data_IF_375929949618
#
_entry.id   IF_375929949618
#
_cell.length_a   1.000
_cell.length_b   1.000
_cell.length_c   1.000
_cell.angle_alpha   90.00
_cell.angle_beta   90.00
_cell.angle_gamma   90.00
#
_symmetry.space_group_name_H-M   'P 1'
#
loop_
_entity.id
_entity.type
_entity.pdbx_description
1 polymer ?
#
# COMPACT_ATOMS: atom_id res chain seq x y z
N UNK A 1 -36.50 30.29 29.89
CA UNK A 1 -34.95 29.86 30.83
C UNK A 1 -33.94 29.50 30.01
N UNK A 2 -32.98 30.45 30.31
CA UNK A 2 -31.49 29.89 29.56
C UNK A 2 -30.94 28.14 29.72
N UNK A 3 -30.80 27.99 29.19
CA UNK A 3 -29.86 26.71 28.83
C UNK A 3 -29.07 26.67 29.95
N UNK A 4 -28.47 26.10 30.61
CA UNK A 4 -27.55 26.14 31.61
C UNK A 4 -25.91 25.86 30.65
N UNK A 5 -24.66 26.26 30.96
CA UNK A 5 -23.51 25.98 30.20
C UNK A 5 -23.41 24.88 29.88
N UNK A 6 -23.58 23.54 30.72
CA UNK A 6 -23.48 22.17 30.25
C UNK A 6 -24.46 21.64 29.72
N UNK A 7 -25.62 22.54 29.14
CA UNK A 7 -26.62 21.69 28.28
C UNK A 7 -26.62 22.33 27.03
N UNK A 8 -25.21 22.98 26.83
CA UNK A 8 -24.99 23.13 25.18
C UNK A 8 -25.45 22.55 24.62
N UNK A 9 -24.55 21.40 24.55
CA UNK A 9 -24.26 19.89 23.48
C UNK A 9 -25.73 20.19 22.88
N UNK A 10 -27.28 20.28 23.73
CA UNK A 10 -28.28 19.88 23.06
C UNK A 10 -29.07 21.01 21.79
N UNK A 11 -28.20 21.76 21.77
CA UNK A 11 -28.64 22.89 20.74
C UNK A 11 -28.65 22.61 19.17
N UNK A 12 -30.04 21.97 18.62
CA UNK A 12 -30.20 21.83 17.37
C UNK A 12 -30.41 19.98 17.63
N UNK A 13 -30.39 19.84 18.88
CA UNK A 13 -30.80 18.18 18.71
C UNK A 13 -32.20 17.81 18.50
N UNK A 14 -32.24 17.15 17.35
CA UNK A 14 -33.89 17.01 16.93
C UNK A 14 -34.79 16.05 17.32
N UNK A 15 -34.31 15.03 18.65
CA UNK A 15 -35.07 14.61 19.91
C UNK A 15 -35.86 15.53 20.65
N UNK A 16 -36.33 14.74 21.68
CA UNK A 16 -36.95 15.29 23.16
C UNK A 16 -35.88 14.73 24.16
N UNK A 17 -35.15 15.82 25.39
CA UNK A 17 -34.69 15.68 26.31
C UNK A 17 -36.37 15.85 27.44
N UNK A 18 -36.60 14.60 27.82
CA UNK A 18 -37.19 14.94 29.12
C UNK A 18 -36.83 14.94 30.44
N UNK A 19 -37.43 14.87 31.53
CA UNK A 19 -36.69 14.31 33.08
C UNK A 19 -36.21 12.79 33.22
N UNK A 20 -37.28 11.99 32.41
CA UNK A 20 -36.67 10.40 32.72
C UNK A 20 -36.58 9.85 31.05
N UNK A 21 -36.13 8.22 30.89
CA UNK A 21 -36.10 7.84 29.78
C UNK A 21 -37.29 7.86 28.74
N UNK A 22 -38.52 7.56 29.66
CA UNK A 22 -40.25 7.15 28.97
C UNK A 22 -40.46 8.61 28.36
N UNK A 23 -40.20 9.73 28.76
CA UNK A 23 -40.39 10.78 28.05
C UNK A 23 -39.58 11.61 27.33
N UNK A 24 -38.06 11.16 27.07
CA UNK A 24 -36.92 10.98 26.44
C UNK A 24 -37.53 10.68 24.70
N UNK A 25 -37.32 11.67 23.83
CA UNK A 25 -37.43 10.85 22.42
C UNK A 25 -35.86 10.61 21.88
N UNK A 26 -35.46 9.95 21.31
CA UNK A 26 -33.67 9.60 20.87
C UNK A 26 -33.81 10.12 19.75
N UNK A 27 -32.93 10.46 19.07
CA UNK A 27 -32.41 10.69 17.73
C UNK A 27 -31.25 10.54 17.46
N UNK A 28 -30.62 9.86 16.41
CA UNK A 28 -29.27 9.46 15.93
C UNK A 28 -29.50 10.30 14.85
N UNK A 29 -28.18 11.02 14.28
CA UNK A 29 -27.79 11.54 13.03
C UNK A 29 -28.23 10.48 11.88
N UNK A 30 -28.17 10.96 10.89
CA UNK A 30 -28.56 9.98 9.63
C UNK A 30 -26.68 9.84 9.26
N UNK A 31 -26.54 8.25 8.70
CA UNK A 31 -25.58 7.79 8.90
C UNK A 31 -25.11 8.16 7.70
N UNK A 32 -23.78 8.62 7.17
CA UNK A 32 -23.26 8.95 5.97
C UNK A 32 -23.60 8.08 5.23
N UNK A 33 -23.71 8.46 4.04
CA UNK A 33 -24.13 7.48 2.80
C UNK A 33 -22.77 8.31 1.89
N UNK A 34 -21.97 6.97 0.91
CA UNK A 34 -21.66 7.06 -0.09
C UNK A 34 -22.63 7.70 -1.43
N UNK A 35 -22.07 8.47 -2.54
CA UNK A 35 -23.11 8.44 -3.83
C UNK A 35 -23.61 7.32 -4.32
N UNK A 36 -25.28 7.33 -5.05
CA UNK A 36 -25.54 6.26 -5.21
C UNK A 36 -24.26 5.61 -6.26
N UNK A 37 -24.55 4.16 -6.85
CA UNK A 37 -23.30 4.25 -7.66
C UNK A 37 -22.04 3.98 -7.31
N UNK A 38 -21.36 4.52 -6.30
CA UNK A 38 -20.27 4.39 -6.21
C UNK A 38 -19.55 2.84 -5.67
N UNK A 39 -18.17 2.63 -6.25
CA UNK A 39 -17.60 1.44 -7.25
C UNK A 39 -16.76 1.39 -5.37
N UNK A 40 -17.11 -0.35 -5.44
CA UNK A 40 -15.90 -0.80 -4.37
C UNK A 40 -14.34 -0.75 -5.17
N UNK A 41 -13.52 -0.49 -4.24
CA UNK A 41 -12.34 -0.25 -4.59
C UNK A 41 -11.05 -0.98 -3.69
N UNK A 42 -10.69 -1.93 -4.69
CA UNK A 42 -9.23 -2.99 -3.57
C UNK A 42 -8.27 -2.41 -4.38
N UNK A 43 -7.37 -2.20 -3.46
CA UNK A 43 -5.27 -2.07 -3.65
C UNK A 43 -5.29 -3.39 -2.93
N UNK A 44 -4.87 -4.61 -4.41
CA UNK A 44 -3.80 -5.79 -3.72
C UNK A 44 -2.37 -4.85 -3.84
N UNK A 45 -1.67 -4.55 -2.88
CA UNK A 45 -0.28 -4.79 -2.74
C UNK A 45 0.77 -5.58 -2.66
N UNK A 46 1.79 -6.18 -3.27
CA UNK A 46 2.92 -7.26 -3.65
C UNK A 46 3.76 -6.68 -3.00
N UNK A 47 4.16 -7.57 -2.22
CA UNK A 47 5.65 -6.89 -1.88
C UNK A 47 6.86 -7.64 -2.21
N UNK A 48 7.97 -6.56 -2.48
CA UNK A 48 9.32 -6.58 -3.58
C UNK A 48 9.15 -7.74 -4.99
N UNK A 49 7.98 -7.40 -5.04
CA UNK A 49 7.52 -8.14 -6.69
C UNK A 49 8.00 -7.05 -7.92
N UNK A 50 8.81 -7.26 -8.72
CA UNK A 50 9.31 -6.81 -9.75
C UNK A 50 8.02 -6.68 -10.52
N UNK A 51 8.53 -5.34 -11.69
CA UNK A 51 8.03 -5.41 -12.98
C UNK A 51 8.01 -7.05 -13.64
N UNK A 52 9.25 -7.73 -13.70
CA UNK A 52 9.08 -8.48 -14.91
C UNK A 52 8.79 -9.86 -14.07
N UNK A 53 8.31 -9.93 -13.15
CA UNK A 53 8.06 -11.06 -12.54
C UNK A 53 6.64 -11.64 -12.64
N UNK A 54 5.87 -10.56 -13.42
CA UNK A 54 4.36 -11.03 -13.53
C UNK A 54 4.10 -10.93 -15.20
N UNK A 55 2.94 -12.32 -15.67
CA UNK A 55 2.58 -12.19 -16.96
C UNK A 55 2.48 -11.51 -18.18
N UNK A 56 1.85 -10.44 -17.37
CA UNK A 56 1.19 -9.37 -18.24
C UNK A 56 2.12 -8.15 -18.53
N UNK A 57 3.53 -8.35 -18.06
CA UNK A 57 5.09 -7.88 -18.53
C UNK A 57 5.93 -8.62 -18.99
N UNK A 58 5.64 -10.29 -19.27
CA UNK A 58 6.38 -10.82 -20.06
C UNK A 58 7.06 -11.54 -19.55
N UNK A 59 6.87 -12.33 -17.87
CA UNK A 59 7.34 -13.06 -17.53
C UNK A 59 6.74 -14.70 -18.11
N UNK A 60 8.04 -14.74 -17.57
CA UNK A 60 7.63 -16.42 -18.00
C UNK A 60 7.12 -17.54 -17.11
N UNK A 61 6.42 -16.68 -15.80
CA UNK A 61 6.27 -17.39 -14.47
C UNK A 61 4.49 -16.85 -14.64
N UNK A 62 3.49 -18.06 -14.76
CA UNK A 62 2.29 -17.58 -15.25
C UNK A 62 1.54 -16.87 -14.30
N UNK A 63 0.72 -16.20 -14.28
CA UNK A 63 -0.02 -15.27 -12.90
C UNK A 63 -1.38 -14.70 -13.82
N UNK A 64 -1.53 -16.01 -14.06
CA UNK A 64 -3.24 -16.02 -15.02
C UNK A 64 -4.25 -14.92 -14.46
N UNK A 65 -4.35 -15.14 -13.30
CA UNK A 65 -5.11 -13.84 -12.39
C UNK A 65 -4.76 -12.37 -12.98
N UNK A 66 -3.63 -12.11 -12.77
CA UNK A 66 -2.76 -10.70 -13.27
C UNK A 66 -3.06 -10.41 -14.65
N UNK A 67 -2.93 -11.51 -15.23
CA UNK A 67 -3.33 -11.19 -17.03
C UNK A 67 -4.67 -10.74 -17.10
N UNK A 68 -5.27 -11.72 -16.64
CA UNK A 68 -6.93 -11.41 -16.56
C UNK A 68 -7.43 -9.79 -16.29
N UNK A 69 -7.04 -9.89 -15.04
CA UNK A 69 -6.83 -7.88 -15.29
C UNK A 69 -6.47 -7.21 -15.88
N UNK A 70 -5.26 -7.24 -16.54
CA UNK A 70 -4.42 -6.49 -17.54
C UNK A 70 -5.60 -6.35 -19.02
N UNK A 71 -5.99 -7.68 -18.88
CA UNK A 71 -6.90 -8.14 -20.86
C UNK A 71 -8.20 -7.25 -20.50
N UNK A 72 -8.70 -7.26 -19.48
CA UNK A 72 -9.49 -6.18 -18.83
C UNK A 72 -10.07 -4.89 -18.47
N UNK A 73 -8.20 -4.19 -18.17
CA UNK A 73 -8.52 -3.07 -17.78
C UNK A 73 -7.13 -2.45 -18.31
N UNK A 74 -6.13 -1.95 -17.08
CA UNK A 74 -5.61 -1.02 -17.91
C UNK A 74 -4.11 -1.60 -16.94
N UNK A 75 -3.18 -1.86 -18.06
CA UNK A 75 -1.54 -2.02 -17.58
C UNK A 75 -0.66 -0.65 -17.97
N UNK A 76 0.11 -0.07 -16.79
CA UNK A 76 0.68 1.19 -16.61
C UNK A 76 1.89 0.72 -17.06
N UNK A 77 2.75 1.21 -17.94
CA UNK A 77 3.76 0.88 -18.64
C UNK A 77 4.72 1.84 -17.73
N UNK A 78 4.64 2.76 -17.29
CA UNK A 78 5.38 4.09 -16.40
C UNK A 78 5.04 4.11 -14.90
N UNK A 79 4.83 3.48 -14.25
CA UNK A 79 4.24 3.28 -13.04
C UNK A 79 5.23 3.04 -12.31
N UNK A 80 6.31 4.09 -11.64
CA UNK A 80 7.29 4.10 -9.94
C UNK A 80 6.37 3.96 -8.86
N UNK A 81 6.88 3.55 -7.96
CA UNK A 81 6.97 2.99 -6.51
C UNK A 81 8.44 3.21 -5.42
N UNK A 82 7.98 4.23 -4.72
CA UNK A 82 9.09 3.71 -3.87
C UNK A 82 9.44 2.62 -3.65
N UNK A 83 10.58 2.14 -3.61
CA UNK A 83 11.76 1.13 -3.58
C UNK A 83 11.86 0.45 -2.22
N UNK A 84 11.45 1.07 -1.13
CA UNK A 84 10.73 0.42 -0.11
C UNK A 84 9.91 0.33 0.84
N UNK A 85 9.48 -0.59 1.35
CA UNK A 85 8.06 -1.65 1.80
C UNK A 85 7.13 0.01 2.89
N UNK A 86 7.63 0.39 4.26
CA UNK A 86 7.08 1.44 4.38
C UNK A 86 6.79 2.94 3.73
N UNK A 87 7.76 3.37 3.02
CA UNK A 87 7.55 4.44 2.41
C UNK A 87 6.68 4.13 1.21
N UNK A 88 6.81 3.59 0.78
CA UNK A 88 5.74 2.84 -0.38
C UNK A 88 4.34 2.70 0.15
N UNK A 89 4.28 2.40 1.33
CA UNK A 89 2.70 1.89 1.79
C UNK A 89 2.37 3.29 1.96
N UNK A 90 3.11 3.89 2.84
CA UNK A 90 2.71 5.55 3.34
C UNK A 90 2.54 6.28 2.02
N UNK A 91 2.89 6.22 0.99
CA UNK A 91 2.52 7.05 -0.67
C UNK A 91 1.56 6.49 -0.74
N UNK A 92 0.85 5.37 -0.84
CA UNK A 92 0.06 4.47 -1.64
C UNK A 92 -1.18 4.86 -0.63
N UNK A 93 -1.04 4.91 0.67
CA UNK A 93 -2.36 5.31 1.45
C UNK A 93 -2.39 6.43 1.85
N UNK A 94 -1.72 7.35 1.75
CA UNK A 94 -1.50 9.06 1.88
C UNK A 94 -1.87 10.06 0.60
N UNK A 95 -1.50 9.66 -0.55
CA UNK A 95 -0.67 10.08 -1.99
C UNK A 95 0.46 11.38 -1.27
N UNK A 96 1.06 11.20 -1.06
CA UNK A 96 2.30 11.70 0.13
C UNK A 96 3.13 11.34 -0.11
N UNK A 97 4.18 12.62 -0.69
CA UNK A 97 6.11 11.94 -1.11
C UNK A 97 6.16 11.24 0.74
N UNK A 98 7.09 10.26 0.48
CA UNK A 98 7.27 9.48 1.99
C UNK A 98 7.43 10.08 3.17
N UNK A 99 8.61 11.03 2.27
CA UNK A 99 9.03 11.94 3.23
C UNK A 99 8.18 13.12 4.28
N UNK A 100 7.18 13.69 3.45
CA UNK A 100 6.64 13.87 3.91
C UNK A 100 5.39 13.17 5.15
N UNK A 101 5.20 11.99 5.06
CA UNK A 101 4.43 10.86 5.72
C UNK A 101 5.32 10.74 6.53
N UNK A 102 6.39 10.99 6.86
CA UNK A 102 7.13 10.73 8.13
C UNK A 102 8.03 9.39 7.75
N UNK A 103 8.31 9.00 6.40
CA UNK A 103 9.09 7.83 6.14
C UNK A 103 9.78 8.44 4.95
N UNK A 104 10.96 8.08 5.63
CA UNK A 104 12.20 8.54 5.06
C UNK A 104 12.91 7.05 4.99
N UNK A 105 12.88 6.15 6.03
CA UNK A 105 13.10 4.54 5.86
C UNK A 105 11.78 3.53 6.52
N UNK A 106 12.24 2.18 6.21
CA UNK A 106 11.44 1.90 6.79
C UNK A 106 11.05 1.52 8.67
N UNK A 107 9.86 1.35 9.13
CA UNK A 107 9.23 1.39 10.10
C UNK A 107 10.17 0.95 11.31
N UNK A 108 11.01 -0.01 11.36
CA UNK A 108 11.75 -0.48 11.75
C UNK A 108 13.34 -0.13 11.78
N UNK A 109 13.20 0.82 11.80
CA UNK A 109 14.84 1.16 11.90
C UNK A 109 14.99 2.86 11.95
N UNK A 110 15.53 3.37 12.75
CA UNK A 110 14.78 4.55 12.98
C UNK A 110 16.76 5.14 13.09
N UNK A 111 17.10 5.93 11.92
CA UNK A 111 18.34 6.73 11.75
C UNK A 111 18.80 7.86 12.78
N UNK A 112 17.70 8.10 13.65
CA UNK A 112 17.88 9.21 14.63
C UNK A 112 17.47 10.40 14.32
N UNK A 113 16.84 10.76 13.13
CA UNK A 113 16.44 12.28 12.66
C UNK A 113 15.14 12.77 12.63
N UNK A 114 14.58 14.12 13.32
CA UNK A 114 13.99 14.43 13.72
C UNK A 114 12.83 14.78 12.28
N UNK A 115 13.30 14.35 11.11
CA UNK A 115 11.90 14.33 10.04
C UNK A 115 11.67 13.02 10.15
N UNK A 116 12.50 11.22 10.59
CA UNK A 116 11.75 10.18 10.13
C UNK A 116 10.76 10.41 11.76
N UNK A 117 9.51 9.99 11.06
CA UNK A 117 8.54 9.47 12.33
C UNK A 117 8.22 7.79 12.47
N UNK A 118 8.79 7.52 11.65
CA UNK A 118 8.47 5.79 11.71
C UNK A 118 6.84 5.52 11.69
N UNK A 119 6.36 6.25 11.80
CA UNK A 119 4.91 5.99 11.67
C UNK A 119 3.63 7.06 11.24
N UNK A 120 2.69 7.06 11.05
CA UNK A 120 1.74 7.56 10.40
C UNK A 120 1.31 8.93 11.53
N UNK A 121 1.69 10.13 11.03
CA UNK A 121 1.36 11.26 12.00
C UNK A 121 -0.30 11.45 12.01
N UNK A 122 -0.95 12.39 12.79
CA UNK A 122 -2.17 12.63 12.91
C UNK A 122 -2.48 13.96 11.80
N UNK A 123 -1.34 14.31 11.34
CA UNK A 123 -1.10 15.21 10.50
C UNK A 123 -1.03 15.21 9.15
N UNK A 124 -1.74 13.55 8.64
CA UNK A 124 -1.06 13.13 7.70
C UNK A 124 -3.02 12.29 7.56
N UNK A 125 -3.54 12.58 6.93
CA UNK A 125 -5.06 11.67 6.20
C UNK A 125 -4.53 10.47 5.63
N UNK A 126 -5.28 9.43 5.67
CA UNK A 126 -5.30 8.29 4.56
C UNK A 126 -6.53 7.95 3.78
N UNK A 127 -6.15 7.42 2.98
CA UNK A 127 -7.26 7.10 2.22
C UNK A 127 -8.34 6.25 2.40
N UNK A 128 -7.70 5.28 4.06
CA UNK A 128 -9.04 4.86 4.34
C UNK A 128 -9.94 5.77 5.65
N UNK A 129 -8.95 7.11 5.70
CA UNK A 129 -10.09 7.64 6.67
C UNK A 129 -10.70 8.74 5.66
N UNK A 130 -10.39 9.16 4.31
CA UNK A 130 -11.42 10.12 3.38
C UNK A 130 -12.47 9.14 2.70
N UNK A 131 -12.41 7.73 2.33
CA UNK A 131 -13.68 6.83 2.04
C UNK A 131 -14.53 6.68 3.33
N UNK A 132 -13.99 5.95 4.74
CA UNK A 132 -14.95 5.81 5.83
C UNK A 132 -15.33 7.54 5.94
N UNK A 133 -14.82 8.47 5.97
CA UNK A 133 -15.67 9.36 6.43
C UNK A 133 -16.95 9.34 4.70
N UNK A 134 -16.44 9.16 3.84
CA UNK A 134 -17.52 9.40 2.70
C UNK A 134 -18.75 7.96 2.78
N UNK A 135 -18.30 7.49 3.94
CA UNK A 135 -19.75 6.27 4.11
C UNK A 135 -18.90 4.96 3.79
N UNK A 136 -17.64 4.65 3.30
CA UNK A 136 -17.52 3.22 2.82
C UNK A 136 -17.36 2.08 4.25
N UNK A 137 -17.81 0.90 3.77
CA UNK A 137 -16.99 0.07 4.95
C UNK A 137 -16.03 -0.21 4.49
N UNK A 138 -14.60 0.14 5.27
CA UNK A 138 -13.20 0.14 5.21
C UNK A 138 -12.52 -0.63 5.92
N UNK A 139 -11.56 -2.20 4.84
CA UNK A 139 -10.53 -3.21 5.54
C UNK A 139 -9.26 -2.91 5.50
N UNK A 140 -8.49 -3.38 6.17
CA UNK A 140 -6.98 -3.90 5.55
C UNK A 140 -6.61 -5.11 6.13
N UNK A 141 -6.07 -6.14 4.83
CA UNK A 141 -5.66 -7.55 5.54
C UNK A 141 -4.53 -7.67 4.57
N UNK A 142 -3.56 -8.04 5.34
CA UNK A 142 -2.14 -8.10 5.07
C UNK A 142 -1.20 -7.12 6.16
N UNK A 143 -0.04 -7.26 5.27
CA UNK A 143 1.19 -6.76 6.18
C UNK A 143 0.65 -4.91 5.95
N UNK A 144 1.17 -3.72 7.44
CA UNK A 144 1.01 -2.70 7.16
C UNK A 144 2.48 -2.08 7.32
N UNK A 145 3.26 -2.68 8.22
CA UNK A 145 4.39 -1.54 8.34
C UNK A 145 4.39 -0.21 8.14
N UNK A 146 3.67 0.23 9.24
CA UNK A 146 3.23 1.85 8.86
C UNK A 146 3.28 2.17 10.71
N UNK A 147 3.53 1.31 11.15
CA UNK A 147 4.19 1.56 13.35
C UNK A 147 5.49 1.49 13.59
N UNK A 148 6.05 2.23 14.16
CA UNK A 148 7.15 2.43 15.05
C UNK A 148 7.27 0.62 15.47
N UNK A 149 8.18 0.50 15.32
CA UNK A 149 8.36 -1.25 16.13
C UNK A 149 8.06 -1.34 17.59
N UNK A 150 8.79 -0.21 17.85
CA UNK A 150 8.92 -0.20 19.88
C UNK A 150 6.92 0.16 20.21
N UNK A 151 6.30 0.47 19.41
CA UNK A 151 4.75 0.73 19.49
C UNK A 151 4.19 -0.71 19.06
N UNK A 152 4.52 -1.97 18.39
CA UNK A 152 3.56 -3.11 17.96
C UNK A 152 3.57 -4.22 19.12
N UNK A 153 2.94 -3.63 20.16
CA UNK A 153 2.94 -4.58 21.13
C UNK A 153 1.23 -4.10 21.83
N UNK A 154 1.01 -4.93 22.65
CA UNK A 154 -0.38 -4.65 23.39
C UNK A 154 -0.50 -3.66 24.18
N UNK A 155 -0.01 -3.24 25.35
CA UNK A 155 0.05 -2.29 25.36
C UNK A 155 0.78 -0.71 25.07
N UNK A 156 1.11 -0.89 23.65
CA UNK A 156 1.35 0.62 23.04
C UNK A 156 0.57 1.55 22.90
N UNK A 157 0.58 2.71 22.25
CA UNK A 157 -0.24 3.70 21.78
C UNK A 157 -0.67 3.17 20.33
N UNK A 158 -2.04 3.08 20.33
CA UNK A 158 -2.39 2.42 18.97
C UNK A 158 -2.53 3.20 18.12
N UNK A 159 -2.68 5.11 18.23
CA UNK A 159 -2.91 5.58 17.61
C UNK A 159 -2.49 5.35 15.63
N UNK A 160 -1.38 4.92 15.42
CA UNK A 160 -0.69 4.68 14.43
C UNK A 160 -1.04 3.25 13.59
N UNK A 161 -1.92 2.35 13.95
CA UNK A 161 -2.66 1.05 13.77
C UNK A 161 -3.41 1.56 12.94
N UNK A 162 -3.80 0.71 12.56
CA UNK A 162 -5.01 0.61 10.90
C UNK A 162 -6.18 0.88 11.54
N UNK A 163 -6.77 0.04 12.09
CA UNK A 163 -8.01 1.27 13.08
C UNK A 163 -7.89 2.32 13.35
N UNK A 164 -7.54 2.89 13.58
CA UNK A 164 -7.42 4.51 14.12
C UNK A 164 -6.88 4.99 12.62
N UNK A 165 -6.51 4.42 11.78
CA UNK A 165 -6.38 5.74 10.92
C UNK A 165 -7.09 5.05 9.07
N UNK A 166 -8.49 4.88 9.89
CA UNK A 166 -9.67 4.83 8.97
C UNK A 166 -10.43 3.12 9.00
N UNK A 167 -9.63 2.60 8.90
CA UNK A 167 -10.14 1.00 8.66
C UNK A 167 -10.67 0.83 10.18
N UNK A 168 -12.09 0.23 9.29
CA UNK A 168 -13.14 -0.38 10.08
C UNK A 168 -12.94 -2.13 10.61
N UNK A 169 -12.00 -2.68 10.10
CA UNK A 169 -11.53 -3.74 10.05
C UNK A 169 -9.97 -3.75 9.84
N UNK A 170 -8.95 -4.51 10.80
CA UNK A 170 -7.92 -5.06 10.39
C UNK A 170 -7.29 -5.98 10.87
N UNK A 171 -7.16 -7.54 9.44
CA UNK A 171 -6.51 -8.78 9.87
C UNK A 171 -4.89 -8.49 9.61
N UNK A 172 -4.01 -8.87 10.43
CA UNK A 172 -2.57 -9.24 9.77
C UNK A 172 -1.47 -9.06 10.38
N UNK A 173 -0.38 -8.58 10.07
CA UNK A 173 0.60 -8.45 10.85
C UNK A 173 1.26 -6.91 10.21
N UNK A 174 1.59 -6.18 11.90
CA UNK A 174 2.06 -4.42 11.31
C UNK A 174 3.45 -5.08 11.14
N UNK A 175 4.12 -5.57 11.42
CA UNK A 175 5.64 -5.95 11.52
C UNK A 175 6.25 -6.26 10.09
N UNK A 176 7.40 -5.62 9.78
CA UNK A 176 7.93 -5.51 8.59
C UNK A 176 8.37 -6.72 7.63
N UNK A 177 8.99 -7.83 8.59
CA UNK A 177 9.14 -9.13 8.25
C UNK A 177 8.18 -10.46 8.83
N UNK A 178 7.89 -10.94 8.34
CA UNK A 178 7.04 -12.22 8.84
C UNK A 178 6.91 -13.72 7.64
N UNK A 179 7.05 -14.87 8.73
CA UNK A 179 7.38 -16.17 8.23
C UNK A 179 5.98 -16.17 7.31
N UNK A 180 6.15 -17.26 6.63
CA UNK A 180 4.97 -17.68 5.99
C UNK A 180 3.85 -19.20 6.36
N UNK A 181 4.89 -19.58 7.10
CA UNK A 181 4.41 -20.54 7.66
C UNK A 181 4.34 -20.31 9.16
N UNK A 182 4.71 -19.74 9.96
CA UNK A 182 5.02 -19.22 11.40
C UNK A 182 4.78 -17.96 11.65
N UNK A 183 3.80 -17.21 11.40
CA UNK A 183 3.84 -15.54 11.57
C UNK A 183 4.11 -15.09 13.30
N UNK A 184 5.33 -14.41 13.26
CA UNK A 184 5.58 -13.93 14.47
C UNK A 184 4.67 -13.30 15.25
N UNK A 185 3.58 -13.14 14.66
CA UNK A 185 2.49 -11.74 15.36
C UNK A 185 1.15 -11.73 13.82
N UNK A 186 0.14 -12.05 14.40
CA UNK A 186 -1.10 -11.36 14.01
C UNK A 186 -1.82 -11.14 14.53
N UNK A 187 -2.55 -9.65 14.00
CA UNK A 187 -3.27 -8.88 14.99
C UNK A 187 -4.70 -9.08 14.58
N UNK A 188 -5.90 -9.10 14.99
CA UNK A 188 -6.85 -8.39 14.52
C UNK A 188 -7.53 -7.33 15.18
N UNK A 189 -7.55 -6.61 14.39
CA UNK A 189 -8.41 -4.75 14.41
C UNK A 189 -6.96 -4.35 15.89
N UNK A 190 -7.60 -4.64 16.84
CA UNK A 190 -6.34 -3.80 18.09
C UNK A 190 -5.83 -4.70 18.47
N UNK A 191 -5.70 -5.79 18.49
CA UNK A 191 -5.87 -7.11 19.79
C UNK A 191 -5.25 -8.32 19.12
N UNK A 192 -3.81 -8.66 19.44
CA UNK A 192 -2.82 -9.48 19.46
C UNK A 192 -3.68 -11.03 19.22
N UNK A 193 -3.79 -11.41 18.05
CA UNK A 193 -4.36 -13.24 18.35
C UNK A 193 -3.16 -14.23 18.80
N UNK A 194 -3.73 -14.42 20.35
CA UNK A 194 -3.20 -15.47 20.01
C UNK A 194 -2.93 -17.05 19.20
N UNK A 195 -1.91 -17.16 19.49
CA UNK A 195 -1.91 -18.57 18.70
C UNK A 195 -0.87 -19.49 19.26
N UNK A 196 -2.02 -20.57 19.67
CA UNK A 196 -1.09 -21.28 20.87
C UNK A 196 -0.09 -22.95 19.96
N UNK A 197 -0.74 -23.30 18.66
CA UNK A 197 0.00 -23.90 17.40
C UNK A 197 -0.24 -23.26 16.60
N UNK A 198 0.26 -23.03 15.26
CA UNK A 198 -0.10 -22.89 13.83
C UNK A 198 -0.22 -24.19 13.66
N UNK A 199 -1.53 -24.44 12.43
CA UNK A 199 -1.58 -25.55 11.83
C UNK A 199 -0.64 -25.97 10.98
N UNK A 200 -0.43 -27.13 10.76
CA UNK A 200 0.90 -27.99 9.87
C UNK A 200 0.72 -27.20 8.66
N UNK A 201 -0.65 -26.94 8.17
CA UNK A 201 -1.11 -26.59 6.71
C UNK A 201 -1.12 -25.25 6.21
N UNK A 202 -0.50 -24.70 7.44
CA UNK A 202 -1.20 -22.73 7.73
C UNK A 202 -0.17 -22.10 6.81
N UNK A 203 -0.63 -20.95 5.93
CA UNK A 203 0.02 -20.33 4.67
C UNK A 203 -0.65 -18.74 5.18
N UNK A 204 0.12 -18.02 5.54
CA UNK A 204 -0.20 -16.65 5.70
C UNK A 204 -1.04 -15.64 4.36
N UNK A 205 -0.83 -16.35 3.16
CA UNK A 205 -1.14 -15.65 1.99
C UNK A 205 -2.65 -16.28 1.76
N UNK A 206 -2.63 -17.40 2.27
CA UNK A 206 -4.46 -18.34 2.12
C UNK A 206 -4.98 -17.25 3.35
N UNK A 207 -4.29 -17.67 4.71
CA UNK A 207 -5.09 -16.95 5.55
C UNK A 207 -5.83 -15.24 5.35
N UNK A 208 -4.69 -14.49 5.15
CA UNK A 208 -4.61 -13.24 4.13
C UNK A 208 -5.95 -13.16 3.08
N UNK A 209 -6.31 -14.15 2.26
CA UNK A 209 -7.09 -13.96 1.17
C UNK A 209 -8.22 -14.72 1.80
N UNK A 210 -8.66 -16.06 3.09
CA UNK A 210 -9.65 -16.21 2.98
C UNK A 210 -10.07 -14.89 4.85
N UNK A 211 -9.61 -14.09 5.14
CA UNK A 211 -10.17 -13.12 5.73
C UNK A 211 -9.89 -11.73 4.99
N UNK A 212 -10.09 -11.57 3.92
CA UNK A 212 -10.39 -10.30 2.57
C UNK A 212 -11.43 -11.21 1.97
N UNK A 213 -11.77 -12.41 1.47
CA UNK A 213 -12.89 -13.25 1.15
C UNK A 213 -14.04 -12.86 2.06
N UNK A 214 -14.01 -13.45 3.28
CA UNK A 214 -15.01 -13.30 4.57
C UNK A 214 -15.67 -11.48 4.49
N UNK A 215 -14.57 -10.72 4.91
CA UNK A 215 -14.63 -9.32 4.33
C UNK A 215 -15.87 -8.83 3.44
N UNK A 216 -15.39 -8.63 2.03
CA UNK A 216 -16.45 -8.95 1.20
C UNK A 216 -17.51 -9.79 1.14
N UNK A 217 -17.48 -10.71 1.30
CA UNK A 217 -18.78 -11.33 1.86
C UNK A 217 -19.61 -10.27 2.71
N UNK A 218 -18.88 -10.69 3.88
CA UNK A 218 -19.97 -9.85 5.41
C UNK A 218 -20.51 -8.15 5.05
N UNK A 219 -19.92 -7.28 3.60
CA UNK A 219 -20.27 -6.23 3.00
C UNK A 219 -21.51 -6.79 2.12
N UNK A 220 -21.65 -7.96 1.28
CA UNK A 220 -22.57 -8.26 0.52
C UNK A 220 -23.72 -8.92 0.84
N UNK A 221 -23.73 -9.60 2.37
CA UNK A 221 -24.81 -10.00 2.93
C UNK A 221 -25.30 -9.09 4.21
N UNK A 222 -25.34 -7.77 3.78
CA UNK A 222 -25.85 -6.53 4.41
C UNK A 222 -26.86 -6.65 4.21
N UNK A 223 -28.00 -6.23 4.76
CA UNK A 223 -29.59 -5.69 4.26
C UNK A 223 -28.98 -4.37 2.81
N UNK A 224 -30.13 -4.53 2.17
CA UNK A 224 -29.70 -3.55 1.29
C UNK A 224 -29.90 -2.34 1.48
N UNK A 225 -30.76 -1.90 2.60
CA UNK A 225 -30.16 -0.64 2.81
C UNK A 225 -29.41 -0.58 3.78
N UNK A 226 -28.15 -1.19 3.87
CA UNK A 226 -27.01 -0.82 4.90
C UNK A 226 -26.08 -1.05 3.63
N UNK A 227 -26.33 -1.80 3.00
CA UNK A 227 -25.15 -2.20 2.15
C UNK A 227 -24.49 -0.79 1.25
N UNK A 228 -23.15 -0.75 1.71
CA UNK A 228 -22.36 0.52 1.53
C UNK A 228 -21.25 -0.04 0.72
N UNK A 229 -20.46 0.63 -0.48
CA UNK A 229 -19.34 -0.27 -1.06
C UNK A 229 -18.44 0.23 -0.10
N UNK A 230 -17.06 -0.32 -0.36
CA UNK A 230 -16.26 -0.99 0.10
C UNK A 230 -14.62 -0.34 -0.10
N UNK A 231 -14.23 -0.32 0.91
CA UNK A 231 -12.39 -0.12 0.28
C UNK A 231 -11.72 -1.18 1.26
N UNK A 232 -11.33 -2.00 0.38
CA UNK A 232 -10.12 -2.89 0.99
C UNK A 232 -8.46 -2.35 0.33
N UNK A 233 -7.70 -2.64 1.85
CA UNK A 233 -6.21 -2.59 1.30
C UNK A 233 -6.41 -4.24 1.22
N UNK A 234 -6.09 -4.73 0.54
CA UNK A 234 -5.24 -6.21 0.58
C UNK A 234 -3.73 -6.03 0.20
N UNK A 235 -3.15 -6.18 1.59
CA UNK A 235 -1.26 -5.94 1.20
C UNK A 235 -0.75 -7.23 1.60
N UNK A 236 -0.34 -8.56 0.72
CA UNK A 236 0.30 -9.06 0.71
C UNK A 236 1.98 -8.93 1.35
N UNK A 237 2.23 -9.86 2.15
CA UNK A 237 3.68 -10.34 2.91
C UNK A 237 4.19 -10.41 1.47
N UNK A 238 3.81 -11.65 0.54
CA UNK A 238 4.64 -12.11 -0.04
C UNK A 238 4.88 -10.85 -1.70
N UNK A 239 6.39 -11.10 -2.21
CA UNK A 239 7.06 -12.60 -2.22
C UNK A 239 8.47 -11.90 -1.31
N UNK A 240 7.93 -10.73 -0.07
CA UNK A 240 9.26 -10.65 0.97
C UNK A 240 10.02 -11.80 1.52
N UNK A 241 11.42 -11.88 1.82
CA UNK A 241 11.98 -12.64 2.58
C UNK A 241 11.87 -12.65 3.79
N UNK A 242 12.06 -14.05 4.63
CA UNK A 242 12.41 -15.26 4.63
C UNK A 242 11.11 -15.68 3.49
N UNK A 243 11.81 -16.20 1.94
CA UNK A 243 11.30 -16.97 1.20
C UNK A 243 10.78 -18.28 1.13
N UNK A 244 9.25 -18.49 0.97
CA UNK A 244 8.48 -19.35 1.55
C UNK A 244 7.04 -19.84 0.31
N UNK A 245 7.16 -20.71 -0.32
CA UNK A 245 5.92 -21.54 -0.80
C UNK A 245 5.58 -22.82 -0.49
N UNK A 246 4.44 -23.09 -0.93
CA UNK A 246 4.04 -24.80 -0.23
C UNK A 246 4.62 -25.34 -1.39
N UNK A 247 4.59 -26.74 -1.35
CA UNK A 247 5.40 -28.02 -1.88
C UNK A 247 4.44 -27.61 -3.09
N UNK A 248 3.28 -27.44 -3.20
CA UNK A 248 1.88 -28.08 -3.77
C UNK A 248 2.42 -26.75 -5.52
N UNK A 249 2.58 -25.70 -5.35
CA UNK A 249 2.97 -24.39 -5.51
C UNK A 249 4.43 -24.60 -6.35
N UNK A 250 5.57 -24.92 -5.37
CA UNK A 250 6.97 -25.58 -6.37
C UNK A 250 6.49 -25.86 -6.93
N UNK A 251 6.23 -27.48 -7.11
CA UNK A 251 5.89 -28.36 -8.07
C UNK A 251 5.23 -27.93 -9.28
N UNK A 252 4.18 -26.82 -9.31
CA UNK A 252 4.02 -26.18 -10.48
C UNK A 252 4.91 -25.41 -11.45
N UNK A 253 6.11 -25.14 -11.00
CA UNK A 253 7.32 -24.19 -11.38
C UNK A 253 8.10 -25.13 -11.54
N UNK A 254 8.56 -26.11 -11.19
CA UNK A 254 9.79 -26.44 -11.06
C UNK A 254 10.33 -27.64 -12.92
N UNK A 255 9.09 -27.50 -13.19
CA UNK A 255 9.69 -27.98 -14.83
C UNK A 255 9.50 -26.76 -15.64
N UNK A 256 9.03 -25.77 -15.51
CA UNK A 256 9.61 -24.33 -16.12
C UNK A 256 10.26 -23.97 -16.49
N UNK A 257 11.15 -23.31 -14.81
CA UNK A 257 12.03 -22.39 -14.91
C UNK A 257 13.44 -23.45 -14.99
N UNK A 258 13.76 -24.04 -15.75
CA UNK A 258 15.34 -24.92 -15.99
C UNK A 258 16.19 -23.78 -16.64
N UNK A 259 15.64 -22.75 -17.17
CA UNK A 259 16.56 -21.93 -17.70
C UNK A 259 17.02 -20.84 -16.50
N UNK A 260 17.95 -20.65 -16.10
CA UNK A 260 19.00 -19.96 -14.88
C UNK A 260 18.52 -18.05 -15.21
N UNK A 261 18.24 -17.68 -14.38
CA UNK A 261 18.13 -16.05 -13.98
C UNK A 261 18.00 -15.26 -15.13
N UNK A 262 19.27 -15.32 -15.79
CA UNK A 262 19.43 -14.32 -16.75
C UNK A 262 18.62 -14.56 -18.14
N UNK A 263 18.13 -16.11 -18.31
CA UNK A 263 17.91 -16.39 -19.23
C UNK A 263 16.11 -15.85 -19.36
N UNK A 264 15.43 -16.10 -18.28
CA UNK A 264 14.26 -15.83 -17.91
C UNK A 264 13.69 -14.18 -17.76
N UNK A 265 15.05 -13.00 -17.69
CA UNK A 265 14.79 -12.12 -18.06
C UNK A 265 15.00 -11.56 -19.68
N UNK A 266 15.39 -12.31 -20.41
CA UNK A 266 15.50 -12.42 -21.88
C UNK A 266 14.12 -12.25 -22.55
N UNK A 267 13.91 -12.97 -21.56
CA UNK A 267 12.23 -13.99 -22.28
C UNK A 267 11.52 -12.88 -22.14
N UNK A 268 11.47 -12.51 -21.28
CA UNK A 268 10.36 -11.60 -20.15
C UNK A 268 9.85 -10.63 -20.95
N UNK A 269 10.65 -9.57 -21.94
CA UNK A 269 10.78 -8.40 -22.75
C UNK A 269 11.19 -8.31 -24.19
N UNK A 270 10.37 -8.32 -25.28
CA UNK A 270 11.21 -8.21 -26.39
C UNK A 270 12.05 -7.03 -26.51
N UNK A 271 13.22 -7.14 -26.39
CA UNK A 271 14.16 -5.85 -26.33
C UNK A 271 14.78 -5.74 -25.06
N UNK A 272 14.41 -6.32 -24.13
CA UNK A 272 15.45 -6.11 -23.21
C UNK A 272 16.68 -7.16 -23.19
N UNK A 273 16.75 -8.07 -23.96
CA UNK A 273 17.75 -8.56 -24.57
C UNK A 273 19.18 -7.51 -24.73
N UNK A 274 18.38 -6.48 -25.39
CA UNK A 274 19.58 -5.26 -26.07
C UNK A 274 20.03 -3.77 -24.47
N UNK A 275 18.96 -4.43 -23.53
CA UNK A 275 19.27 -3.50 -22.29
C UNK A 275 19.73 -4.02 -21.27
N UNK A 276 19.81 -5.27 -21.06
CA UNK A 276 20.72 -6.25 -20.36
C UNK A 276 22.35 -6.38 -20.56
N UNK A 277 22.33 -6.25 -22.01
CA UNK A 277 23.64 -6.65 -22.58
C UNK A 277 24.04 -4.98 -22.67
N UNK A 278 23.32 -4.09 -22.79
CA UNK A 278 23.84 -2.71 -22.41
C UNK A 278 23.97 -2.18 -21.00
N UNK A 279 23.52 -3.03 -19.97
CA UNK A 279 23.84 -2.48 -18.75
C UNK A 279 24.91 -3.59 -18.39
N UNK A 280 24.96 -4.78 -18.97
CA UNK A 280 26.10 -5.57 -18.26
C UNK A 280 27.13 -5.06 -18.95
N UNK A 281 27.16 -4.70 -20.04
CA UNK A 281 28.59 -3.12 -20.97
C UNK A 281 28.95 -2.21 -20.30
N UNK A 282 27.68 -1.74 -19.89
CA UNK A 282 28.12 -0.49 -18.90
C UNK A 282 28.95 -0.82 -17.46
N UNK A 283 28.12 -1.77 -17.18
CA UNK A 283 29.12 -2.06 -15.69
C UNK A 283 30.92 -2.55 -15.67
N UNK A 284 31.26 -3.00 -17.02
CA UNK A 284 32.12 -3.70 -17.19
C UNK A 284 33.18 -2.95 -18.15
N UNK A 285 32.26 -1.63 -17.95
CA UNK A 285 33.43 -0.46 -18.89
C UNK A 285 33.12 0.60 -17.57
N UNK A 286 32.21 0.63 -16.77
CA UNK A 286 32.99 1.19 -15.71
C UNK A 286 34.22 0.78 -14.87
N UNK A 287 34.15 -0.37 -14.94
CA UNK A 287 35.20 -0.78 -14.08
C UNK A 287 36.76 -0.70 -14.66
N UNK A 288 37.09 -0.32 -15.39
CA UNK A 288 38.16 0.42 -16.69
C UNK A 288 38.12 2.24 -15.99
N UNK A 289 39.24 2.08 -15.27
CA UNK A 289 39.57 3.60 -15.17
C UNK A 289 39.24 4.84 -13.92
N UNK A 290 39.07 4.64 -12.87
CA UNK A 290 39.49 6.04 -11.97
C UNK A 290 40.40 6.50 -12.26
N UNK A 291 40.88 7.58 -13.79
CA UNK A 291 42.12 7.62 -13.94
C UNK A 291 41.53 9.19 -13.40
N UNK A 292 42.24 10.03 -12.64
CA UNK A 292 41.83 11.20 -12.35
C UNK A 292 41.58 12.36 -13.80
N UNK A 293 40.88 13.18 -13.85
CA UNK A 293 40.50 13.84 -14.86
C UNK A 293 39.24 14.35 -15.15
N UNK A 294 38.49 15.41 -14.44
CA UNK A 294 37.18 15.81 -14.88
C UNK A 294 36.64 16.19 -15.65
N UNK A 295 35.62 15.60 -16.56
CA UNK A 295 35.16 16.16 -17.84
C UNK A 295 33.61 15.94 -17.87
N UNK A 296 32.50 16.39 -18.05
CA UNK A 296 31.12 16.15 -18.28
C UNK A 296 30.57 15.19 -19.35
N UNK A 297 29.97 14.45 -18.89
CA UNK A 297 29.02 13.11 -19.63
C UNK A 297 28.33 14.33 -20.47
N UNK A 298 28.63 14.01 -21.77
CA UNK A 298 27.80 14.81 -22.63
C UNK A 298 26.93 13.56 -23.33
N UNK A 299 25.37 13.55 -22.92
CA UNK A 299 24.81 12.26 -24.04
C UNK A 299 24.77 13.16 -25.46
N UNK A 300 25.30 12.38 -26.57
CA UNK A 300 25.41 12.19 -28.30
C UNK A 300 24.08 11.60 -28.38
N UNK A 301 22.89 11.89 -28.69
CA UNK A 301 22.20 10.93 -29.38
C UNK A 301 22.55 11.42 -31.06
N UNK A 302 22.51 10.91 -31.67
CA UNK A 302 22.70 10.96 -33.33
C UNK A 302 20.99 10.99 -33.50
N UNK A 303 20.92 12.04 -34.13
CA UNK A 303 19.16 12.34 -34.74
C UNK A 303 19.37 13.12 -35.73
N UNK A 304 18.28 12.74 -37.34
CA UNK A 304 18.57 13.14 -38.41
C UNK A 304 18.51 14.46 -38.35
N UNK A 305 19.07 15.37 -39.55
CA UNK A 305 18.57 16.80 -39.51
C UNK A 305 17.33 17.55 -39.41
N UNK A 306 16.92 18.34 -38.96
CA UNK A 306 15.34 18.69 -38.74
C UNK A 306 15.52 20.16 -38.13
N UNK A 307 15.65 21.38 -38.75
CA UNK A 307 15.72 22.61 -38.11
C UNK A 307 14.66 22.78 -37.30
N UNK A 308 15.04 23.20 -36.36
CA UNK A 308 14.97 24.42 -34.79
C UNK A 308 15.12 25.41 -35.01
N UNK A 309 14.60 26.71 -35.41
CA UNK A 309 14.72 27.59 -34.96
C UNK A 309 14.89 28.04 -33.67
N UNK A 310 15.37 28.73 -33.00
CA UNK A 310 15.57 29.23 -31.98
C UNK A 310 15.30 30.75 -31.61
N UNK A 311 13.74 30.13 -30.49
CA UNK A 311 13.05 31.46 -30.00
C UNK A 311 13.73 32.11 -28.80
N UNK A 312 14.32 33.19 -28.42
CA UNK A 312 14.87 34.04 -27.27
C UNK A 312 13.82 34.47 -26.27
N UNK A 313 13.38 34.07 -25.04
CA UNK A 313 12.58 34.16 -24.35
C UNK A 313 13.51 34.76 -22.89
N UNK A 314 13.55 35.88 -22.72
CA UNK A 314 14.62 36.56 -21.31
C UNK A 314 13.76 36.50 -20.53
N UNK A 315 14.38 35.75 -19.40
CA UNK A 315 13.57 35.52 -17.61
C UNK A 315 14.25 36.89 -16.86
N UNK A 316 13.97 38.01 -16.89
CA UNK A 316 13.30 38.89 -15.97
C UNK A 316 13.55 38.13 -14.40
N UNK A 317 14.00 38.63 -13.51
CA UNK A 317 13.91 38.15 -11.88
C UNK A 317 12.92 39.23 -11.54
N UNK A 318 12.28 39.30 -10.88
CA UNK A 318 11.67 40.25 -9.78
C UNK A 318 10.41 39.60 -8.62
N UNK A 319 10.95 39.92 -8.01
CA UNK A 319 9.74 39.38 -6.68
C UNK A 319 9.90 38.60 -5.68
N UNK A 320 10.21 39.52 -4.48
CA UNK A 320 10.64 39.38 -2.81
C UNK A 320 8.92 38.89 -2.43
N UNK A 321 9.22 37.97 -1.67
CA UNK A 321 7.73 37.58 -0.42
C UNK A 321 8.01 37.31 0.77
N UNK A 322 7.54 38.44 1.70
CA UNK A 322 7.24 38.42 2.86
C UNK A 322 6.64 37.20 3.58
#
# INVERSE_FOLDING_TARGET
MTVPDFARGYEGFPGQVGRTVQESTPSWPDPVRPPDGAPNVIVVLLDDMGYADIGPFGSEIPTPALQRLADEGFAFTNYHTTPVCSPARAAVLTGLNPHRAGFATVANSDPGFPGVRLELGEDVSTLAEVLHGAGYATAAVGKWHLTRDSLIHEGADKSSWPVQRGFDHYYGSLEGLNSFFHPNQIVRDNTVVQVEETPEDYYITDDYTDEALRFIQGTRASAPQEQRPFFLYFAHTAMHGPLGAKESDLAKYRAGTRRGGMCCCVNATPGRSTWASSAGDAVARGSRTVGEGGHRLGLVGRGDEGSLRAVPGGLRRNGRFR
#
